data_IF_019975418526
#
_entry.id   IF_019975418526
#
_cell.length_a   1.000
_cell.length_b   1.000
_cell.length_c   1.000
_cell.angle_alpha   90.00
_cell.angle_beta   90.00
_cell.angle_gamma   90.00
#
_symmetry.space_group_name_H-M   'P 1'
#
loop_
_entity.id
_entity.type
_entity.pdbx_description
1 polymer ?
#
# COMPACT_ATOMS: atom_id res chain seq x y z
N UNK A 1 -3.07 -44.53 14.04
CA UNK A 1 -2.66 -43.47 14.66
C UNK A 1 -2.67 -42.44 13.83
N UNK A 2 -3.14 -41.48 12.72
CA UNK A 2 -2.67 -40.34 12.19
C UNK A 2 -1.98 -39.27 12.98
N UNK A 3 -1.22 -39.35 13.69
CA UNK A 3 -0.59 -37.35 13.50
C UNK A 3 -0.76 -37.13 12.14
N UNK A 4 -1.53 -36.10 11.73
CA UNK A 4 -1.51 -35.50 10.67
C UNK A 4 -0.72 -34.49 11.27
N UNK A 5 0.88 -34.22 10.47
CA UNK A 5 2.00 -32.98 10.94
C UNK A 5 1.13 -31.57 10.60
N UNK A 6 0.79 -31.45 11.57
CA UNK A 6 0.13 -29.47 11.06
C UNK A 6 1.55 -28.69 12.03
N UNK A 7 2.10 -27.60 11.03
CA UNK A 7 3.27 -26.67 11.79
C UNK A 7 2.57 -25.43 11.25
N UNK A 8 3.01 -24.79 12.29
CA UNK A 8 2.50 -22.94 12.45
C UNK A 8 3.46 -22.36 12.30
N UNK A 9 4.18 -21.46 10.86
CA UNK A 9 5.18 -20.51 10.73
C UNK A 9 4.83 -19.28 11.08
N UNK A 10 5.86 -18.85 11.88
CA UNK A 10 5.95 -17.24 12.13
C UNK A 10 7.04 -16.49 11.24
N UNK A 11 6.63 -15.42 10.79
CA UNK A 11 7.29 -14.87 9.70
C UNK A 11 7.18 -13.89 9.84
N UNK A 12 9.05 -12.87 9.87
CA UNK A 12 8.94 -11.30 9.72
C UNK A 12 9.41 -11.18 8.75
N UNK A 13 8.88 -10.33 7.74
CA UNK A 13 9.11 -9.61 6.60
C UNK A 13 9.29 -8.07 6.68
N UNK A 14 10.66 -7.80 6.13
CA UNK A 14 10.73 -6.11 5.66
C UNK A 14 10.38 -5.72 4.30
N UNK A 15 9.12 -4.89 4.15
CA UNK A 15 8.37 -4.69 3.12
C UNK A 15 8.54 -3.30 2.94
N UNK A 16 8.43 -3.02 1.58
CA UNK A 16 8.23 -1.82 0.83
C UNK A 16 6.42 -1.21 0.47
N UNK A 17 6.32 -0.44 0.48
CA UNK A 17 4.82 0.22 -0.28
C UNK A 17 5.16 0.26 -1.53
N UNK A 18 4.38 -0.12 -2.24
CA UNK A 18 4.19 0.04 -3.74
C UNK A 18 3.48 0.89 -4.63
N UNK A 19 3.34 1.04 -5.85
CA UNK A 19 2.22 1.92 -6.57
C UNK A 19 1.18 1.43 -6.55
N UNK A 20 0.77 0.31 -6.57
CA UNK A 20 -0.15 -0.45 -6.76
C UNK A 20 -0.95 -0.55 -5.69
N UNK A 21 -2.17 0.31 -5.85
CA UNK A 21 -3.68 -0.13 -4.63
C UNK A 21 -3.52 -1.15 -4.51
N UNK A 22 -4.22 -1.86 -3.14
CA UNK A 22 -4.80 -3.12 -3.13
C UNK A 22 -6.02 -3.63 -3.85
N UNK A 23 -6.61 -2.50 -3.84
CA UNK A 23 -8.03 -2.78 -5.03
C UNK A 23 -7.66 -3.05 -6.33
N UNK A 24 -6.70 -3.13 -6.62
CA UNK A 24 -6.32 -2.83 -8.24
C UNK A 24 -6.18 -4.91 -8.26
N UNK A 25 -6.07 -5.12 -7.16
CA UNK A 25 -5.35 -6.83 -6.84
C UNK A 25 -4.68 -7.44 -7.97
N UNK A 26 -3.85 -6.67 -8.59
CA UNK A 26 -2.81 -7.29 -8.97
C UNK A 26 -1.63 -7.98 -8.17
N UNK A 27 -0.90 -8.79 -8.64
CA UNK A 27 0.12 -9.48 -7.96
C UNK A 27 1.08 -8.46 -7.40
N UNK A 28 2.35 -8.75 -6.36
CA UNK A 28 2.82 -7.86 -6.32
C UNK A 28 4.27 -7.31 -7.22
N UNK A 29 4.43 -8.55 -7.64
CA UNK A 29 5.88 -8.48 -8.41
C UNK A 29 5.56 -7.73 -9.97
N UNK A 30 4.84 -7.42 -10.57
CA UNK A 30 4.69 -6.16 -11.50
C UNK A 30 4.37 -5.15 -11.17
N UNK A 31 4.26 -5.12 -9.80
CA UNK A 31 4.10 -3.49 -8.97
C UNK A 31 5.14 -3.08 -9.01
N UNK A 32 5.83 -1.90 -10.06
CA UNK A 32 7.33 -1.50 -9.87
C UNK A 32 7.37 -0.65 -8.31
N UNK A 33 8.24 -0.83 -7.62
CA UNK A 33 8.59 0.25 -6.92
C UNK A 33 9.34 1.08 -7.61
N UNK A 34 8.46 2.24 -7.74
CA UNK A 34 8.47 3.07 -8.65
C UNK A 34 9.85 3.95 -8.16
N UNK A 35 10.88 3.83 -9.01
CA UNK A 35 12.40 3.82 -9.15
C UNK A 35 12.66 4.69 -7.63
N UNK A 36 13.69 3.47 -6.96
CA UNK A 36 13.96 3.35 -5.75
C UNK A 36 14.84 4.85 -5.77
N UNK A 37 15.47 5.42 -6.26
CA UNK A 37 16.10 6.65 -6.58
C UNK A 37 15.32 7.93 -6.28
N UNK A 38 13.74 7.87 -6.84
CA UNK A 38 13.28 8.50 -7.00
C UNK A 38 12.17 8.85 -5.78
N UNK A 39 11.58 7.85 -5.36
CA UNK A 39 10.78 7.12 -4.18
C UNK A 39 11.58 7.57 -2.68
N UNK A 40 12.82 7.42 -2.75
CA UNK A 40 13.98 7.68 -1.65
C UNK A 40 14.32 9.15 -1.88
N UNK A 41 14.37 9.88 -2.97
CA UNK A 41 14.77 11.11 -2.76
C UNK A 41 13.88 12.34 -3.42
N UNK A 42 12.05 11.57 -3.04
CA UNK A 42 11.19 12.77 -2.54
C UNK A 42 10.89 12.07 -1.70
N UNK A 43 11.16 11.19 -0.55
CA UNK A 43 10.83 10.70 0.47
C UNK A 43 8.96 10.08 0.60
N UNK A 44 8.45 9.67 -0.45
CA UNK A 44 7.51 9.02 -0.39
C UNK A 44 7.13 7.65 -0.24
N UNK A 45 8.62 6.96 -0.11
CA UNK A 45 8.59 5.28 -0.37
C UNK A 45 8.24 5.37 1.31
N UNK A 46 7.17 4.16 1.68
CA UNK A 46 7.19 3.94 3.37
C UNK A 46 7.77 2.43 3.13
N UNK A 47 8.35 2.49 4.15
CA UNK A 47 8.98 0.49 4.55
C UNK A 47 9.01 0.25 6.28
N UNK A 48 8.85 -0.73 6.33
CA UNK A 48 8.21 -1.23 7.31
C UNK A 48 8.47 -3.08 7.53
N UNK A 49 7.61 -3.39 8.29
CA UNK A 49 7.94 -4.62 8.31
C UNK A 49 6.38 -5.54 8.98
N UNK A 50 5.98 -6.21 8.49
CA UNK A 50 4.97 -7.22 8.37
C UNK A 50 5.18 -9.23 9.67
N UNK A 51 4.30 -9.14 10.50
CA UNK A 51 4.75 -10.47 11.33
C UNK A 51 3.54 -11.15 10.68
N UNK A 52 3.57 -12.20 9.81
CA UNK A 52 2.44 -13.28 9.50
C UNK A 52 3.17 -14.16 10.19
N UNK A 53 1.67 -15.16 10.49
CA UNK A 53 1.19 -16.14 10.84
C UNK A 53 0.65 -17.08 10.11
N UNK A 54 1.46 -18.11 9.36
CA UNK A 54 0.77 -19.42 8.65
C UNK A 54 0.53 -20.73 8.80
N UNK A 55 -0.66 -21.44 8.46
CA UNK A 55 -0.67 -22.89 9.03
C UNK A 55 -0.65 -23.70 8.05
N UNK A 56 0.18 -24.61 8.05
CA UNK A 56 0.35 -25.79 6.78
C UNK A 56 -0.40 -26.83 7.66
N UNK A 57 -0.93 -28.07 7.06
CA UNK A 57 -1.03 -29.03 7.29
C UNK A 57 -1.01 -30.19 6.41
N UNK A 58 -0.46 -31.44 6.48
CA UNK A 58 -0.32 -32.16 5.00
C UNK A 58 -1.97 -32.43 4.39
N UNK A 59 -2.63 -32.43 4.70
CA UNK A 59 -3.96 -32.31 4.30
C UNK A 59 -4.03 -30.78 2.96
N UNK A 60 -3.59 -29.69 3.57
CA UNK A 60 -3.89 -28.37 2.92
C UNK A 60 -2.75 -28.53 1.57
N UNK A 61 -1.66 -28.86 2.36
CA UNK A 61 -0.64 -28.93 0.49
C UNK A 61 0.07 -27.88 0.70
N UNK A 62 -0.81 -26.78 0.49
CA UNK A 62 -0.11 -25.34 1.06
C UNK A 62 -0.17 -24.13 1.96
N UNK A 63 0.85 -23.58 2.35
CA UNK A 63 0.83 -22.56 3.83
C UNK A 63 -0.84 -21.44 3.42
N UNK A 64 -1.70 -21.77 4.58
CA UNK A 64 -2.94 -20.78 4.57
C UNK A 64 -2.31 -19.54 5.49
N UNK A 65 -2.61 -18.33 5.16
CA UNK A 65 -2.37 -17.28 6.37
C UNK A 65 -3.60 -17.65 7.41
N UNK A 66 -3.00 -17.30 8.54
CA UNK A 66 -3.84 -17.37 9.56
C UNK A 66 -3.80 -16.40 10.20
N UNK A 67 -3.23 -15.49 10.38
CA UNK A 67 -3.09 -13.79 10.63
C UNK A 67 -1.84 -12.95 10.39
N UNK A 68 -2.07 -11.38 10.21
CA UNK A 68 -0.74 -10.57 9.79
C UNK A 68 -0.99 -9.70 10.45
N UNK A 69 0.13 -8.94 11.07
CA UNK A 69 0.58 -7.39 10.93
C UNK A 69 1.90 -6.62 10.70
N UNK A 70 1.16 -5.76 10.10
CA UNK A 70 2.10 -4.97 9.72
C UNK A 70 2.30 -3.25 10.07
N UNK A 71 3.37 -2.94 10.31
CA UNK A 71 3.72 -1.57 10.55
C UNK A 71 4.32 -1.04 9.36
N UNK A 72 3.81 -0.07 8.99
CA UNK A 72 4.80 1.08 7.66
C UNK A 72 5.01 2.42 8.47
N UNK A 73 6.15 2.71 8.37
CA UNK A 73 6.88 3.94 7.99
C UNK A 73 6.96 4.91 7.08
N UNK A 74 7.25 6.12 6.68
CA UNK A 74 7.62 7.02 6.11
C UNK A 74 9.47 7.20 6.17
N UNK A 75 10.14 7.24 4.89
CA UNK A 75 10.94 7.59 5.43
C UNK A 75 11.15 9.36 6.14
N UNK A 76 12.16 9.55 7.12
CA UNK A 76 12.40 10.89 8.18
C UNK A 76 12.78 12.03 7.04
N UNK A 77 12.05 12.80 6.78
CA UNK A 77 13.18 13.94 6.28
C UNK A 77 14.22 13.83 6.04
N UNK A 78 15.01 14.01 7.26
CA UNK A 78 16.22 14.32 7.75
C UNK A 78 17.19 13.27 6.96
N UNK A 79 16.74 12.36 6.48
CA UNK A 79 17.23 11.08 5.90
C UNK A 79 17.23 11.64 3.73
N UNK A 80 16.06 12.34 3.62
CA UNK A 80 16.31 12.71 2.09
C UNK A 80 16.89 13.61 2.19
N UNK A 81 18.30 13.35 1.07
CA UNK A 81 18.91 14.18 0.55
C UNK A 81 18.67 15.56 -0.42
N UNK A 82 17.65 15.67 -0.40
CA UNK A 82 16.52 16.86 -0.99
C UNK A 82 16.45 17.65 -0.18
N UNK A 83 16.60 19.22 -0.88
CA UNK A 83 16.20 20.33 0.38
C UNK A 83 15.07 20.34 -0.61
N UNK A 84 14.49 20.43 -1.78
CA UNK A 84 13.43 20.43 -2.74
C UNK A 84 12.09 19.62 -2.83
N UNK A 85 12.39 18.34 -2.13
CA UNK A 85 11.17 17.51 -2.36
C UNK A 85 10.23 17.54 -1.57
N UNK A 86 9.31 16.78 -2.26
CA UNK A 86 7.83 17.03 -2.00
C UNK A 86 7.86 16.03 -0.56
N UNK A 87 7.47 16.21 0.49
CA UNK A 87 7.66 15.68 1.28
C UNK A 87 6.23 14.90 1.76
N UNK A 88 6.41 13.67 1.71
CA UNK A 88 4.85 12.57 2.37
C UNK A 88 4.63 13.27 3.52
N UNK A 89 3.81 13.98 3.35
CA UNK A 89 2.70 14.56 4.74
C UNK A 89 2.26 13.35 5.04
N UNK A 90 2.37 12.46 6.52
CA UNK A 90 1.73 11.45 7.32
C UNK A 90 0.31 12.50 6.70
N UNK A 91 -0.58 12.35 6.05
CA UNK A 91 -1.77 12.56 6.37
C UNK A 91 -2.83 11.94 7.38
N UNK A 92 -2.42 12.14 9.06
CA UNK A 92 -2.98 11.09 9.71
C UNK A 92 -4.99 11.82 9.78
N UNK A 93 -5.04 12.55 9.48
CA UNK A 93 -6.68 12.69 9.23
C UNK A 93 -6.83 14.05 7.78
N UNK A 94 -7.79 13.38 7.08
CA UNK A 94 -8.38 13.70 6.03
C UNK A 94 -9.23 14.88 6.24
N UNK A 95 -8.12 16.24 6.41
CA UNK A 95 -8.78 17.62 6.53
C UNK A 95 -9.93 17.96 5.27
N UNK A 96 -10.59 18.85 5.62
CA UNK A 96 -11.34 19.52 4.19
C UNK A 96 -10.71 20.45 3.23
N UNK A 97 -9.77 20.36 3.48
CA UNK A 97 -8.37 21.11 1.94
C UNK A 97 -8.59 19.87 1.45
N UNK A 98 -8.05 18.22 1.74
CA UNK A 98 -7.57 17.41 1.25
C UNK A 98 -9.09 16.92 0.27
N UNK A 99 -10.15 17.25 0.87
CA UNK A 99 -11.38 16.49 -0.01
C UNK A 99 -11.70 17.61 -0.68
N UNK A 100 -11.42 18.99 -0.71
CA UNK A 100 -11.56 19.54 -1.72
C UNK A 100 -10.78 19.66 -3.52
N UNK A 101 -9.25 19.62 -2.93
CA UNK A 101 -8.30 19.27 -3.41
C UNK A 101 -8.70 17.89 -4.49
N UNK A 102 -9.39 17.08 -3.86
CA UNK A 102 -9.68 15.59 -4.47
C UNK A 102 -11.06 15.55 -4.91
N UNK A 103 -11.61 16.73 -4.80
CA UNK A 103 -13.02 16.55 -5.80
C UNK A 103 -12.37 17.52 -6.75
N UNK A 104 -12.15 18.63 -6.91
CA UNK A 104 -11.73 19.39 -7.56
C UNK A 104 -10.55 18.52 -8.76
N UNK A 105 -9.85 17.72 -8.77
CA UNK A 105 -9.25 16.40 -9.43
C UNK A 105 -10.02 15.75 -9.75
N UNK A 106 -11.30 15.59 -9.20
CA UNK A 106 -12.18 14.43 -9.48
C UNK A 106 -13.35 15.18 -10.97
N UNK A 107 -14.08 16.16 -10.56
CA UNK A 107 -14.40 17.05 -11.50
C UNK A 107 -13.20 16.95 -12.94
N UNK A 108 -12.36 17.66 -12.39
CA UNK A 108 -11.22 17.79 -13.62
C UNK A 108 -11.36 16.29 -14.82
N UNK A 109 -10.70 15.52 -14.09
CA UNK A 109 -10.86 13.88 -14.59
C UNK A 109 -12.12 13.56 -15.59
N UNK A 110 -12.95 13.81 -14.52
CA UNK A 110 -14.56 13.78 -15.73
C UNK A 110 -14.60 14.34 -16.74
N UNK A 111 -14.30 15.84 -16.69
CA UNK A 111 -14.60 16.58 -17.58
C UNK A 111 -13.69 16.60 -18.59
N UNK A 112 -12.40 16.29 -18.49
CA UNK A 112 -10.95 15.79 -19.38
C UNK A 112 -11.09 14.21 -19.90
N UNK A 113 -11.64 13.41 -19.54
CA UNK A 113 -11.68 11.76 -20.11
C UNK A 113 -12.42 11.77 -21.06
N UNK A 114 -12.10 11.27 -21.98
CA UNK A 114 -13.11 10.58 -23.43
C UNK A 114 -13.35 9.39 -23.33
N UNK A 115 -13.45 8.98 -22.14
CA UNK A 115 -14.01 7.20 -22.19
C UNK A 115 -15.65 7.34 -20.89
N UNK A 116 -16.16 6.48 -21.13
CA UNK A 116 -17.62 6.52 -20.30
C UNK A 116 -17.49 6.24 -19.15
N UNK A 117 -16.24 6.46 -18.16
CA UNK A 117 -16.46 5.94 -17.25
C UNK A 117 -16.54 7.40 -16.39
N UNK A 118 -17.56 7.35 -15.88
CA UNK A 118 -17.43 8.60 -14.26
C UNK A 118 -17.15 8.67 -13.26
N UNK A 119 -16.61 8.73 -12.60
CA UNK A 119 -16.17 9.08 -11.44
C UNK A 119 -16.57 9.45 -10.37
N UNK A 120 -16.87 8.73 -9.31
CA UNK A 120 -18.02 9.46 -8.23
C UNK A 120 -17.15 9.47 -6.67
N UNK A 121 -18.09 10.41 -6.20
CA UNK A 121 -17.23 10.16 -4.33
C UNK A 121 -17.03 9.23 -3.62
N UNK A 122 -17.59 8.22 -4.27
CA UNK A 122 -18.18 7.18 -3.31
C UNK A 122 -16.88 6.18 -3.49
N UNK A 123 -16.91 6.28 -5.03
CA UNK A 123 -15.25 5.48 -5.50
C UNK A 123 -14.01 6.29 -5.03
N UNK A 124 -13.66 7.38 -5.36
CA UNK A 124 -12.62 8.25 -4.40
C UNK A 124 -12.64 8.03 -2.89
N UNK A 125 -13.52 7.72 -1.76
CA UNK A 125 -13.33 7.77 -0.54
C UNK A 125 -12.60 5.94 -0.31
N UNK A 126 -12.59 5.30 -1.19
CA UNK A 126 -12.17 3.75 -1.24
C UNK A 126 -10.50 4.14 -1.80
N UNK A 127 -9.94 5.28 -1.98
CA UNK A 127 -8.51 5.14 -2.55
C UNK A 127 -8.08 5.81 -1.24
N UNK A 128 -8.65 6.38 -0.52
CA UNK A 128 -8.50 7.67 0.40
C UNK A 128 -8.52 7.30 1.91
N UNK A 129 -8.28 5.30 1.74
CA UNK A 129 -8.34 4.78 2.73
C UNK A 129 -7.34 3.72 3.05
#
# INVERSE_FOLDING_TARGET
>A
LFWGHSSVLYLTLDVLETECSVLSRRHWEPCEYSDIYSMASNGTQDFGQCKIITYTSQLLKKPQLYGFNCTLNPVPPDLLQCKDSPVKVQVLEVTEQHKNIAAKALEKFNSEGTTQTTLTWTMLKRFLR
#
